data_IF_550629098052
#
_entry.id   IF_550629098052
#
_cell.length_a   1.000
_cell.length_b   1.000
_cell.length_c   1.000
_cell.angle_alpha   90.00
_cell.angle_beta   90.00
_cell.angle_gamma   90.00
#
_symmetry.space_group_name_H-M   'P 1'
#
loop_
_entity.id
_entity.type
_entity.pdbx_description
1 polymer ?
#
# COMPACT_ATOMS: atom_id res chain seq x y z
N UNK A 1 -9.46 -16.72 -10.28
CA UNK A 1 -10.36 -16.34 -9.10
C UNK A 1 -8.92 -15.66 -8.20
N UNK A 2 -7.75 -15.63 -8.30
CA UNK A 2 -6.37 -14.93 -7.95
C UNK A 2 -6.53 -13.58 -8.79
N UNK A 3 -6.44 -13.81 -9.52
CA UNK A 3 -6.73 -11.98 -10.67
C UNK A 3 -7.09 -10.65 -9.80
N UNK A 4 -8.99 -11.36 -9.14
CA UNK A 4 -9.30 -10.73 -8.60
C UNK A 4 -9.22 -10.29 -7.25
N UNK A 5 -8.80 -10.85 -6.41
CA UNK A 5 -8.06 -11.19 -5.08
C UNK A 5 -7.49 -10.13 -5.06
N UNK A 6 -6.52 -10.31 -6.25
CA UNK A 6 -4.86 -9.18 -6.74
C UNK A 6 -6.04 -7.90 -6.91
N UNK A 7 -6.52 -8.02 -7.67
CA UNK A 7 -7.07 -6.23 -7.90
C UNK A 7 -7.69 -5.75 -6.88
N UNK A 8 -8.57 -6.55 -5.94
CA UNK A 8 -9.23 -6.54 -4.55
C UNK A 8 -7.83 -5.89 -3.54
N UNK A 9 -6.84 -6.29 -3.56
CA UNK A 9 -5.81 -5.96 -2.69
C UNK A 9 -5.40 -4.47 -2.66
N UNK A 10 -4.48 -4.52 -4.06
CA UNK A 10 -4.42 -3.34 -5.12
C UNK A 10 -4.99 -2.10 -4.88
N UNK A 11 -6.25 -2.18 -4.92
CA UNK A 11 -7.29 -1.40 -4.55
C UNK A 11 -7.23 -1.01 -3.19
N UNK A 12 -7.40 -1.78 -2.45
CA UNK A 12 -7.09 -1.61 -0.77
C UNK A 12 -5.76 -0.46 -0.84
N UNK A 13 -4.49 -1.53 -0.88
CA UNK A 13 -3.03 -0.80 -1.06
C UNK A 13 -3.12 0.78 -1.66
N UNK A 14 -3.90 1.23 -2.78
CA UNK A 14 -4.28 2.45 -2.94
C UNK A 14 -4.78 3.18 -2.73
N UNK A 15 -6.06 2.47 -2.07
CA UNK A 15 -7.00 3.46 -0.72
C UNK A 15 -5.98 3.87 0.52
N UNK A 16 -5.36 3.06 0.66
CA UNK A 16 -4.37 3.29 2.27
C UNK A 16 -3.21 4.48 2.13
N UNK A 17 -2.50 3.88 0.77
CA UNK A 17 -1.43 4.86 0.32
C UNK A 17 -1.97 6.55 0.28
N UNK A 18 -3.07 6.83 -0.24
CA UNK A 18 -3.97 7.65 -0.50
C UNK A 18 -4.03 8.74 0.64
N UNK A 19 -4.63 7.86 2.04
CA UNK A 19 -5.31 8.12 3.08
C UNK A 19 -3.86 8.46 3.93
N UNK A 20 -2.72 8.14 3.89
CA UNK A 20 -1.25 8.45 4.20
C UNK A 20 -1.07 9.89 3.58
N UNK A 21 -1.44 10.72 2.79
CA UNK A 21 -1.28 12.15 1.79
C UNK A 21 -1.46 12.75 2.94
N UNK A 22 -0.66 13.36 3.73
CA UNK A 22 -0.61 14.64 4.88
C UNK A 22 -0.83 15.58 3.91
N UNK A 23 -0.29 15.78 2.30
CA UNK A 23 -1.38 17.33 1.78
C UNK A 23 -2.62 17.37 1.71
N UNK A 24 -3.33 16.02 1.42
CA UNK A 24 -4.82 15.94 0.87
C UNK A 24 -5.69 16.01 2.34
N UNK A 25 -5.23 14.94 3.18
CA UNK A 25 -6.16 14.92 4.02
C UNK A 25 -5.73 15.30 5.53
N UNK A 26 -4.22 16.42 6.00
CA UNK A 26 -3.92 17.07 7.27
C UNK A 26 -3.62 16.55 8.46
N UNK A 27 -3.99 16.51 9.16
CA UNK A 27 -3.97 15.74 10.71
C UNK A 27 -4.95 14.77 10.70
N UNK A 28 -5.72 14.31 9.57
CA UNK A 28 -6.73 13.10 9.29
C UNK A 28 -5.68 12.14 8.65
N UNK A 29 -4.42 12.60 8.22
CA UNK A 29 -4.08 11.51 7.46
C UNK A 29 -3.79 10.26 8.10
N UNK A 30 -3.26 9.29 7.83
CA UNK A 30 -2.97 7.73 8.54
C UNK A 30 -1.45 8.08 8.81
N UNK A 31 -1.43 7.55 9.48
CA UNK A 31 0.89 7.36 9.63
C UNK A 31 0.74 6.18 8.72
N UNK A 32 1.96 6.84 7.64
CA UNK A 32 3.05 5.88 6.84
C UNK A 32 3.52 4.51 7.51
N UNK A 33 4.31 4.74 8.65
CA UNK A 33 4.67 3.82 9.44
C UNK A 33 3.03 2.52 10.09
N UNK A 34 2.13 2.79 10.34
CA UNK A 34 0.82 2.13 10.43
C UNK A 34 0.59 1.47 8.62
N UNK A 35 0.64 2.39 8.12
CA UNK A 35 0.34 1.35 6.84
C UNK A 35 1.15 0.87 6.35
N UNK A 36 2.66 0.93 6.55
CA UNK A 36 3.82 0.56 6.15
C UNK A 36 3.84 -1.14 7.08
N UNK A 37 3.49 -1.00 8.35
CA UNK A 37 3.40 -2.42 9.65
C UNK A 37 2.61 -3.24 9.28
N UNK A 38 1.26 -2.34 8.60
CA UNK A 38 -0.08 -3.51 8.34
C UNK A 38 0.10 -4.76 6.86
N UNK A 39 1.03 -3.33 5.99
CA UNK A 39 1.00 -4.42 5.25
C UNK A 39 2.56 -5.46 4.89
N UNK A 40 3.14 -5.19 6.09
CA UNK A 40 4.45 -5.90 5.91
C UNK A 40 4.02 -7.36 6.47
N UNK A 41 4.75 -8.41 5.23
CA UNK A 41 4.95 -9.73 5.31
C UNK A 41 3.23 -10.18 4.66
N UNK A 42 2.78 -9.28 4.02
CA UNK A 42 1.38 -9.47 3.50
C UNK A 42 1.63 -9.30 1.84
N UNK A 43 2.71 -8.93 1.57
CA UNK A 43 2.90 -8.61 0.43
C UNK A 43 3.93 -9.61 -0.26
N UNK A 44 3.38 -10.02 -1.83
CA UNK A 44 4.91 -10.63 -2.86
C UNK A 44 5.54 -9.69 -3.27
N UNK A 45 6.38 -10.10 -3.16
CA UNK A 45 8.10 -9.32 -3.51
C UNK A 45 7.95 -8.06 -2.59
N UNK A 46 7.68 -8.15 -1.45
CA UNK A 46 8.19 -7.02 -0.65
C UNK A 46 8.96 -6.49 -0.51
N UNK A 47 10.43 -7.59 -0.64
CA UNK A 47 11.79 -7.25 -0.68
C UNK A 47 11.84 -6.65 -1.96
N UNK A 48 11.43 -6.90 -2.70
CA UNK A 48 11.70 -5.29 -4.17
C UNK A 48 10.56 -4.03 -3.86
N UNK A 49 9.95 -4.03 -2.79
CA UNK A 49 9.29 -2.91 -2.70
C UNK A 49 10.33 -1.87 -1.70
N UNK A 50 10.77 -0.63 -1.95
CA UNK A 50 10.96 0.44 -1.45
C UNK A 50 10.86 0.38 0.14
N UNK A 51 11.68 0.83 1.48
CA UNK A 51 11.17 0.44 2.74
C UNK A 51 9.71 1.80 3.16
N UNK A 52 9.59 2.64 2.03
CA UNK A 52 8.17 3.69 2.24
C UNK A 52 7.52 3.34 0.55
N UNK A 53 6.85 2.52 0.14
CA UNK A 53 6.40 2.01 -0.95
C UNK A 53 5.33 3.03 -1.24
N UNK A 54 4.52 3.80 -0.08
CA UNK A 54 3.51 4.83 -0.10
C UNK A 54 4.08 5.93 -0.56
N UNK A 55 5.11 6.34 -1.00
CA UNK A 55 5.64 7.42 -2.09
C UNK A 55 5.89 7.00 -3.45
N UNK A 56 5.69 5.70 -3.70
CA UNK A 56 5.84 4.98 -4.82
C UNK A 56 4.41 5.01 -6.19
N UNK A 57 4.44 5.92 -7.02
CA UNK A 57 2.91 5.73 -8.06
C UNK A 57 3.17 4.71 -8.87
N UNK A 58 1.92 3.44 -9.02
CA UNK A 58 2.38 2.73 -9.60
C UNK A 58 3.13 1.34 -9.62
N UNK A 59 4.02 0.78 -8.52
CA UNK A 59 4.43 -0.53 -7.95
C UNK A 59 3.56 -1.33 -7.19
N UNK A 60 2.76 -1.83 -7.67
CA UNK A 60 1.64 -2.44 -6.91
C UNK A 60 2.22 -3.85 -7.60
N UNK A 61 2.88 -4.46 -6.91
CA UNK A 61 3.33 -5.86 -7.22
C UNK A 61 1.98 -7.07 -7.17
N UNK A 62 1.98 -8.01 -7.20
CA UNK A 62 0.22 -9.20 -6.84
C UNK A 62 1.32 -9.66 -6.57
N UNK A 63 0.08 -9.72 -5.60
CA UNK A 63 -0.01 -11.62 -4.10
C UNK A 63 0.41 -12.55 -4.66
N UNK A 64 0.83 -13.71 -3.84
CA UNK A 64 1.13 -15.40 -4.57
C UNK A 64 -0.39 -15.48 -3.96
#
# INVERSE_FOLDING_TARGET
IHNQWLKKINGALNRDRILTNKIAYGPLAFKKQLILDTWSGLLMDEDALPDDWTLTEGVLVGIR
#
